data_IF_934433743275
#
_entry.id   IF_934433743275
#
_cell.length_a   1.000
_cell.length_b   1.000
_cell.length_c   1.000
_cell.angle_alpha   90.00
_cell.angle_beta   90.00
_cell.angle_gamma   90.00
#
_symmetry.space_group_name_H-M   'P 1'
#
loop_
_entity.id
_entity.type
_entity.pdbx_description
1 polymer ?
#
# COMPACT_ATOMS: atom_id res chain seq x y z
N UNK A 1 10.19 62.91 35.18
CA UNK A 1 9.00 62.96 35.56
C UNK A 1 7.88 62.72 34.35
N UNK A 2 7.06 61.55 33.78
CA UNK A 2 5.28 61.33 33.28
C UNK A 2 5.56 60.04 32.93
N UNK A 3 4.45 59.67 34.26
CA UNK A 3 3.79 58.34 34.38
C UNK A 3 4.04 57.09 33.07
N UNK A 4 3.57 55.67 33.34
CA UNK A 4 4.15 54.21 32.90
C UNK A 4 2.44 54.51 31.72
N UNK A 5 2.15 54.05 30.99
CA UNK A 5 1.24 53.38 30.27
C UNK A 5 1.00 51.82 30.36
N UNK A 6 0.55 51.64 31.33
CA UNK A 6 -0.22 50.14 31.25
C UNK A 6 -0.42 49.42 29.96
N UNK A 7 0.72 48.52 29.36
CA UNK A 7 -0.05 47.73 27.81
C UNK A 7 -1.11 46.51 29.01
N UNK A 8 -2.12 46.20 28.77
CA UNK A 8 -3.23 44.99 28.71
C UNK A 8 -2.96 44.35 27.57
N UNK A 9 -1.62 43.32 28.48
CA UNK A 9 -1.75 41.80 27.11
C UNK A 9 -3.11 41.33 27.68
N UNK A 10 -4.16 41.13 25.97
CA UNK A 10 -4.99 40.39 25.86
C UNK A 10 -4.49 39.23 25.60
N UNK A 11 -4.75 37.82 26.33
CA UNK A 11 -4.56 36.73 25.67
C UNK A 11 -5.41 36.15 24.74
N UNK A 12 -5.34 36.05 23.66
CA UNK A 12 -6.18 35.20 22.48
C UNK A 12 -5.69 33.91 22.65
N UNK A 13 -6.42 32.96 23.28
CA UNK A 13 -6.66 31.96 23.44
C UNK A 13 -6.98 31.64 22.09
N UNK A 14 -5.82 30.74 21.79
CA UNK A 14 -5.83 30.30 19.94
C UNK A 14 -6.30 28.89 20.77
N UNK A 15 -7.76 28.49 20.27
CA UNK A 15 -8.16 27.37 20.74
C UNK A 15 -7.63 26.80 19.13
N UNK A 16 -6.17 26.03 19.88
CA UNK A 16 -5.68 24.53 18.80
C UNK A 16 -6.58 23.64 18.91
N UNK A 17 -7.27 23.38 17.51
CA UNK A 17 -8.32 22.62 16.96
C UNK A 17 -7.29 21.41 17.07
N UNK A 18 -7.49 20.49 18.43
CA UNK A 18 -6.91 19.33 18.52
C UNK A 18 -7.30 18.42 17.42
N UNK A 19 -7.09 18.10 16.18
CA UNK A 19 -7.68 17.30 15.43
C UNK A 19 -7.09 16.06 16.26
N UNK A 20 -8.34 15.12 15.94
CA UNK A 20 -8.72 14.26 17.17
C UNK A 20 -7.92 12.94 15.73
N UNK A 21 -6.97 11.99 16.61
CA UNK A 21 -6.55 11.20 15.59
C UNK A 21 -7.48 10.73 14.87
N UNK A 22 -7.73 10.34 13.52
CA UNK A 22 -9.11 9.79 13.09
C UNK A 22 -8.24 8.00 13.03
N UNK A 23 -8.99 7.67 13.95
CA UNK A 23 -8.94 5.98 14.26
C UNK A 23 -9.06 5.75 12.53
N UNK A 24 -7.94 5.76 11.98
CA UNK A 24 -7.85 5.34 10.65
C UNK A 24 -7.97 3.24 10.64
N UNK A 25 -8.95 2.96 10.78
CA UNK A 25 -8.61 1.48 10.41
C UNK A 25 -8.29 1.06 8.83
N UNK A 26 -6.56 0.90 8.56
CA UNK A 26 -5.86 0.45 7.69
C UNK A 26 -6.68 -0.60 6.59
N UNK A 27 -7.05 -0.98 5.61
CA UNK A 27 -7.96 -1.19 4.66
C UNK A 27 -7.21 -2.99 4.23
N UNK A 28 -7.72 -3.94 4.78
CA UNK A 28 -7.44 -5.20 4.87
C UNK A 28 -5.95 -5.54 4.08
N UNK A 29 -5.55 -6.19 4.35
CA UNK A 29 -3.83 -6.86 3.54
C UNK A 29 -4.41 -7.07 1.94
N UNK A 30 -3.71 -6.02 1.29
CA UNK A 30 -4.14 -6.40 -0.45
C UNK A 30 -2.69 -6.91 -0.97
N UNK A 31 -2.33 -7.66 -2.35
CA UNK A 31 -1.16 -7.93 -3.59
C UNK A 31 -0.88 -6.12 -3.65
N UNK A 32 0.52 -5.83 -3.60
CA UNK A 32 1.48 -5.41 -4.14
C UNK A 32 1.49 -5.96 -5.32
N UNK A 33 0.63 -4.69 -7.03
CA UNK A 33 1.42 -5.08 -7.93
C UNK A 33 2.58 -3.67 -8.52
N UNK A 34 3.88 -4.56 -8.85
CA UNK A 34 4.85 -3.42 -9.08
C UNK A 34 4.61 -3.22 -10.61
N UNK A 35 4.90 -2.19 -11.01
CA UNK A 35 5.17 -1.82 -12.40
C UNK A 35 6.43 -1.18 -12.51
N UNK A 36 6.72 -2.27 -14.07
CA UNK A 36 8.75 -1.53 -14.30
C UNK A 36 8.30 -0.39 -15.50
N UNK A 37 8.88 0.73 -15.21
CA UNK A 37 9.41 1.41 -16.35
C UNK A 37 9.74 0.54 -17.79
N UNK A 38 9.18 0.70 -19.04
CA UNK A 38 9.59 0.38 -20.30
C UNK A 38 9.85 1.70 -21.18
N UNK A 39 10.42 1.74 -22.09
CA UNK A 39 10.43 2.98 -23.19
C UNK A 39 8.97 3.48 -23.36
N UNK A 40 8.28 2.23 -24.05
CA UNK A 40 6.99 2.49 -24.16
C UNK A 40 5.54 2.59 -23.24
N UNK A 41 5.50 2.82 -21.69
CA UNK A 41 4.99 3.44 -20.11
C UNK A 41 5.38 2.75 -19.39
N UNK A 42 4.26 2.15 -18.68
CA UNK A 42 4.39 1.08 -17.66
C UNK A 42 3.98 0.22 -17.58
N UNK A 43 4.58 -1.03 -17.18
CA UNK A 43 3.89 -2.43 -17.67
C UNK A 43 3.82 -3.23 -15.85
N UNK A 44 2.99 -3.93 -15.75
CA UNK A 44 3.19 -5.27 -14.45
C UNK A 44 4.19 -5.59 -14.69
N UNK A 45 5.00 -5.67 -13.92
CA UNK A 45 6.32 -6.38 -13.35
C UNK A 45 5.85 -8.28 -13.37
N UNK A 46 7.02 -8.82 -14.61
CA UNK A 46 6.40 -10.00 -14.64
C UNK A 46 7.46 -11.66 -13.57
N UNK A 47 8.70 -10.89 -13.67
CA UNK A 47 9.44 -11.42 -12.85
C UNK A 47 11.10 -10.60 -12.82
N UNK A 48 12.17 -10.84 -11.82
CA UNK A 48 13.36 -10.26 -11.87
C UNK A 48 14.64 -11.63 -12.42
N UNK A 49 14.98 -10.84 -13.34
CA UNK A 49 16.10 -11.89 -13.60
C UNK A 49 17.01 -11.96 -13.32
N UNK A 50 17.95 -13.53 -13.11
CA UNK A 50 19.28 -13.59 -12.74
C UNK A 50 19.94 -12.93 -12.31
N UNK A 51 20.14 -11.19 -13.18
CA UNK A 51 21.04 -10.82 -13.01
C UNK A 51 20.10 -9.08 -12.07
N UNK A 52 19.69 -9.35 -11.28
CA UNK A 52 17.99 -8.99 -10.43
C UNK A 52 17.69 -7.57 -11.23
N UNK A 53 17.36 -7.52 -12.87
CA UNK A 53 17.15 -6.91 -13.24
C UNK A 53 15.34 -7.19 -13.33
N UNK A 54 14.58 -6.18 -13.73
CA UNK A 54 12.85 -6.08 -13.32
C UNK A 54 12.62 -6.18 -15.10
N UNK A 55 11.56 -7.21 -15.00
CA UNK A 55 11.17 -7.55 -16.52
C UNK A 55 9.59 -7.35 -16.43
N UNK A 56 8.94 -7.39 -17.75
CA UNK A 56 7.67 -7.36 -17.84
C UNK A 56 7.50 -8.41 -18.62
N UNK A 57 6.47 -8.83 -19.00
CA UNK A 57 5.74 -9.24 -19.99
C UNK A 57 4.87 -8.53 -21.68
N UNK A 58 5.47 -8.57 -22.60
CA UNK A 58 5.09 -7.71 -23.44
C UNK A 58 4.83 -8.62 -25.04
N UNK A 59 3.66 -9.12 -25.73
CA UNK A 59 3.36 -9.67 -26.13
C UNK A 59 3.83 -11.15 -25.97
N UNK A 60 3.84 -11.69 -24.63
CA UNK A 60 3.99 -12.66 -24.37
C UNK A 60 5.83 -13.18 -24.57
N UNK A 61 6.84 -11.90 -24.85
CA UNK A 61 8.15 -11.59 -24.18
C UNK A 61 8.32 -11.09 -23.68
N UNK A 62 9.48 -11.29 -22.57
CA UNK A 62 10.57 -11.40 -21.34
C UNK A 62 10.79 -9.82 -21.98
N UNK A 63 11.01 -8.48 -21.23
CA UNK A 63 11.20 -7.57 -21.75
C UNK A 63 11.23 -7.04 -20.45
N UNK A 64 13.28 -6.15 -20.46
CA UNK A 64 13.68 -5.64 -19.44
C UNK A 64 13.09 -4.25 -19.10
N UNK A 65 13.17 -3.78 -17.47
CA UNK A 65 13.11 -2.32 -17.73
C UNK A 65 13.52 -1.32 -18.21
N UNK A 66 13.60 -0.40 -18.32
CA UNK A 66 14.64 0.91 -19.08
C UNK A 66 15.48 0.88 -17.82
N UNK A 67 14.97 1.37 -17.04
CA UNK A 67 15.54 1.57 -15.63
C UNK A 67 15.30 0.63 -14.33
N UNK A 68 16.62 0.40 -13.73
CA UNK A 68 16.14 -0.62 -12.62
C UNK A 68 15.64 -0.08 -10.70
N UNK A 69 15.54 1.64 -11.21
CA UNK A 69 15.13 2.06 -10.01
C UNK A 69 13.93 2.93 -10.09
N UNK A 70 13.56 2.95 -11.36
CA UNK A 70 11.80 2.95 -11.78
C UNK A 70 10.64 2.13 -11.67
N UNK A 71 10.19 2.59 -10.59
CA UNK A 71 9.18 1.58 -9.97
C UNK A 71 7.14 2.18 -10.07
N UNK A 72 6.74 2.36 -10.42
CA UNK A 72 5.14 2.47 -9.78
C UNK A 72 4.24 1.06 -9.27
N UNK A 73 3.68 1.42 -7.96
CA UNK A 73 2.58 0.36 -7.51
C UNK A 73 1.43 0.55 -7.52
N UNK A 74 0.52 -0.31 -7.33
CA UNK A 74 -0.67 -0.39 -6.85
C UNK A 74 -1.24 -1.82 -6.13
N UNK A 75 -2.02 -1.67 -5.37
CA UNK A 75 -2.84 -2.56 -5.21
C UNK A 75 -3.04 -3.48 -6.08
N UNK A 76 -3.49 -4.73 -5.53
CA UNK A 76 -4.21 -5.83 -6.40
C UNK A 76 -5.00 -6.26 -5.39
N UNK A 77 -6.02 -7.35 -6.71
CA UNK A 77 -7.37 -7.85 -5.90
C UNK A 77 -7.36 -9.30 -4.75
N UNK A 78 -5.85 -10.04 -5.49
CA UNK A 78 -5.76 -11.34 -5.10
C UNK A 78 -4.50 -11.67 -5.23
N UNK A 79 -3.98 -12.32 -3.70
CA UNK A 79 -2.68 -12.99 -3.78
C UNK A 79 -2.78 -14.80 -4.86
N UNK A 80 -1.24 -14.75 -5.25
CA UNK A 80 -1.06 -16.10 -6.11
C UNK A 80 -1.19 -16.80 -4.85
N UNK A 81 -1.41 -18.69 -4.79
CA UNK A 81 -1.50 -19.20 -3.90
C UNK A 81 -0.10 -19.48 -3.38
N UNK A 82 -0.37 -20.44 -2.40
CA UNK A 82 0.55 -20.26 -0.87
C UNK A 82 1.02 -19.23 -0.27
N UNK A 83 2.09 -19.55 0.65
CA UNK A 83 2.62 -18.85 2.01
C UNK A 83 4.04 -18.95 2.03
N UNK A 84 4.22 -17.95 2.30
CA UNK A 84 6.14 -17.30 2.14
C UNK A 84 6.71 -16.68 3.95
N UNK A 85 6.69 -17.84 4.89
CA UNK A 85 7.04 -16.87 5.38
C UNK A 85 8.75 -16.39 6.07
N UNK A 86 8.47 -15.01 6.11
CA UNK A 86 9.83 -14.42 6.57
C UNK A 86 10.32 -14.46 7.83
N UNK A 87 11.49 -14.83 7.99
CA UNK A 87 12.35 -15.65 9.35
C UNK A 87 13.30 -14.86 9.45
N UNK A 88 14.29 -15.15 10.66
CA UNK A 88 15.07 -14.63 11.17
C UNK A 88 15.79 -13.37 10.36
N UNK A 89 15.04 -11.90 10.71
CA UNK A 89 15.60 -10.94 10.00
C UNK A 89 16.43 -10.60 10.94
N UNK A 90 17.59 -9.79 10.03
CA UNK A 90 18.83 -8.98 10.53
C UNK A 90 18.57 -7.50 9.48
N UNK A 91 19.06 -6.54 10.08
CA UNK A 91 19.47 -5.41 9.44
C UNK A 91 20.82 -5.36 9.96
N UNK A 92 21.48 -5.13 9.09
CA UNK A 92 22.78 -4.59 9.21
C UNK A 92 23.56 -3.16 8.76
N UNK A 93 24.01 -2.70 9.24
CA UNK A 93 24.19 -1.43 8.93
C UNK A 93 25.67 -0.90 8.39
N UNK A 94 26.34 -0.73 7.54
CA UNK A 94 27.34 -0.17 6.99
C UNK A 94 27.83 0.93 6.91
N UNK A 95 29.02 1.61 7.23
CA UNK A 95 29.44 2.48 7.10
C UNK A 95 31.20 2.31 6.92
N UNK A 96 31.31 2.80 6.29
CA UNK A 96 32.70 3.15 6.16
C UNK A 96 33.79 4.47 6.92
N UNK A 97 34.60 3.82 7.70
CA UNK A 97 35.15 4.55 8.60
C UNK A 97 36.93 5.39 7.63
N UNK A 98 36.94 6.62 8.02
CA UNK A 98 38.11 7.45 7.34
C UNK A 98 39.18 7.75 8.92
N UNK A 99 40.42 7.33 8.28
CA UNK A 99 41.03 8.04 9.34
C UNK A 99 42.40 8.40 8.55
N UNK A 100 43.10 9.45 9.25
CA UNK A 100 44.14 10.31 8.15
C UNK A 100 45.05 9.27 8.50
N UNK A 101 46.17 9.73 8.41
CA UNK A 101 47.95 8.86 8.19
C UNK A 101 48.51 8.60 9.61
N UNK A 102 47.83 9.36 10.62
CA UNK A 102 48.31 9.24 12.53
C UNK A 102 46.91 8.46 12.95
N UNK A 103 46.31 7.47 12.45
CA UNK A 103 44.88 6.90 12.85
C UNK A 103 44.11 7.58 13.53
N UNK A 104 43.94 8.88 13.49
CA UNK A 104 42.87 9.83 13.74
C UNK A 104 41.61 9.72 13.12
N UNK A 105 40.72 8.89 13.87
CA UNK A 105 39.28 9.30 13.41
C UNK A 105 38.74 10.00 12.99
N UNK A 106 38.07 10.03 11.60
CA UNK A 106 36.70 11.10 11.06
C UNK A 106 35.60 10.19 11.18
N UNK A 107 34.61 11.22 10.80
CA UNK A 107 33.46 10.83 10.83
C UNK A 107 33.01 9.69 10.32
N UNK A 108 32.40 9.04 10.09
CA UNK A 108 31.82 7.52 9.24
C UNK A 108 30.82 8.07 8.71
N UNK A 109 30.57 7.83 7.57
CA UNK A 109 29.57 7.24 6.37
C UNK A 109 28.79 6.49 5.94
N UNK A 110 27.46 6.20 6.51
CA UNK A 110 26.58 5.36 6.25
C UNK A 110 27.03 4.94 4.65
N UNK A 111 27.03 3.62 3.97
CA UNK A 111 27.15 3.36 3.06
C UNK A 111 26.13 2.61 2.33
N UNK A 112 25.63 1.25 3.37
CA UNK A 112 24.38 1.03 2.76
C UNK A 112 23.84 -0.07 4.02
N UNK A 113 23.07 -0.74 3.65
CA UNK A 113 21.99 -1.34 5.08
C UNK A 113 22.02 -3.07 4.35
N UNK A 114 22.48 -3.74 4.78
CA UNK A 114 21.95 -5.19 4.71
C UNK A 114 20.99 -5.70 5.26
N UNK A 115 19.91 -6.42 4.72
CA UNK A 115 19.05 -6.92 4.84
C UNK A 115 19.35 -8.73 5.07
N UNK A 116 18.99 -9.27 5.71
CA UNK A 116 19.15 -10.68 5.93
C UNK A 116 17.67 -11.41 6.54
N UNK A 117 17.50 -12.20 5.85
CA UNK A 117 15.91 -13.16 6.24
C UNK A 117 16.16 -14.51 5.35
N UNK A 118 15.51 -15.45 6.42
CA UNK A 118 15.04 -16.95 5.95
C UNK A 118 13.62 -16.82 5.30
N UNK A 119 13.44 -17.50 3.83
CA UNK A 119 12.35 -17.57 2.90
C UNK A 119 11.97 -19.16 3.70
N UNK A 120 10.96 -19.56 4.18
CA UNK A 120 10.53 -20.55 3.97
C UNK A 120 8.66 -20.60 3.31
N UNK A 121 8.38 -21.43 2.33
CA UNK A 121 7.17 -21.78 1.56
C UNK A 121 6.85 -22.73 1.98
N UNK A 122 5.05 -22.46 2.25
CA UNK A 122 4.56 -24.09 2.42
C UNK A 122 4.15 -24.49 1.14
N UNK A 123 4.58 -24.16 -0.05
CA UNK A 123 4.53 -24.90 -1.37
C UNK A 123 5.73 -24.91 -2.61
N UNK A 124 6.06 -25.51 -2.94
CA UNK A 124 7.13 -25.15 -3.66
C UNK A 124 6.81 -24.22 -5.12
N UNK A 125 8.04 -23.39 -5.26
CA UNK A 125 8.01 -22.19 -6.13
C UNK A 125 9.22 -22.15 -6.69
N UNK A 126 8.59 -22.32 -8.30
CA UNK A 126 9.83 -22.82 -8.96
C UNK A 126 10.96 -21.27 -9.47
N UNK A 127 10.00 -20.57 -9.32
CA UNK A 127 10.87 -19.14 -9.52
C UNK A 127 10.17 -18.14 -8.99
N UNK A 128 10.85 -17.81 -7.64
CA UNK A 128 10.58 -16.64 -6.99
C UNK A 128 11.61 -15.59 -6.98
N UNK A 129 10.81 -14.50 -6.57
CA UNK A 129 11.97 -13.26 -6.59
C UNK A 129 11.20 -12.31 -5.35
N UNK A 130 11.77 -11.03 -5.01
CA UNK A 130 11.01 -10.63 -3.76
C UNK A 130 11.66 -9.08 -4.37
N UNK A 131 10.83 -8.25 -4.05
CA UNK A 131 10.91 -7.00 -3.48
C UNK A 131 11.05 -6.32 -2.26
N UNK A 132 12.40 -5.62 -1.55
CA UNK A 132 12.31 -5.22 -0.62
C UNK A 132 11.91 -3.61 -1.05
N UNK A 133 10.65 -3.11 0.06
CA UNK A 133 9.67 -2.23 -0.13
C UNK A 133 10.47 -1.55 1.11
N UNK A 134 10.63 -0.12 1.09
CA UNK A 134 10.72 0.73 2.34
C UNK A 134 10.13 1.77 2.59
N UNK A 135 9.17 2.15 3.43
CA UNK A 135 8.28 3.09 3.12
C UNK A 135 8.11 3.89 4.44
N UNK A 136 7.10 5.19 4.50
CA UNK A 136 6.56 5.86 5.45
C UNK A 136 5.63 5.88 5.84
N UNK A 137 5.05 4.77 6.91
CA UNK A 137 4.25 4.65 7.15
C UNK A 137 2.78 5.15 7.70
N UNK A 138 3.72 6.48 8.35
CA UNK A 138 2.99 7.10 9.18
C UNK A 138 2.48 8.74 8.59
N UNK A 139 3.45 8.87 7.11
CA UNK A 139 3.22 10.16 6.38
C UNK A 139 1.66 10.23 6.29
N UNK A 140 1.09 11.20 6.07
CA UNK A 140 -0.14 11.83 5.63
C UNK A 140 -0.61 11.53 4.10
N UNK A 141 -1.70 11.42 4.09
CA UNK A 141 -2.95 10.94 3.20
C UNK A 141 -2.17 12.35 1.55
N UNK A 142 -2.31 13.29 2.85
CA UNK A 142 -2.08 14.96 1.14
C UNK A 142 -0.39 14.98 0.78
N UNK A 143 0.21 14.45 1.13
CA UNK A 143 1.36 14.17 0.61
C UNK A 143 2.05 13.52 -0.47
N UNK A 144 3.13 13.66 -1.16
CA UNK A 144 3.80 12.58 -2.34
C UNK A 144 4.10 11.35 -1.44
N UNK A 145 3.26 10.19 -1.33
CA UNK A 145 4.20 9.36 -0.73
C UNK A 145 5.66 8.85 -1.12
N UNK A 146 6.63 8.35 0.13
CA UNK A 146 7.75 8.29 -0.12
C UNK A 146 8.12 6.76 0.07
N UNK A 147 8.83 6.23 -0.68
CA UNK A 147 9.04 4.91 -0.79
C UNK A 147 10.66 4.46 -1.54
N UNK A 148 10.98 3.11 -1.15
CA UNK A 148 12.09 3.13 -2.06
C UNK A 148 11.85 1.43 -1.84
N UNK A 149 12.17 0.70 -3.32
CA UNK A 149 11.99 -1.05 -3.85
C UNK A 149 13.32 -1.34 -4.23
N UNK A 150 13.80 -2.25 -3.24
CA UNK A 150 15.07 -3.21 -4.43
C UNK A 150 15.18 -4.31 -4.60
N UNK A 151 14.70 -4.79 -6.01
CA UNK A 151 14.63 -6.20 -6.31
C UNK A 151 15.55 -7.15 -6.14
N UNK A 152 15.09 -8.79 -5.94
CA UNK A 152 16.49 -9.87 -5.96
C UNK A 152 15.62 -10.88 -6.49
N UNK A 153 15.97 -11.55 -7.21
CA UNK A 153 16.04 -12.67 -8.01
C UNK A 153 16.47 -14.06 -6.47
N UNK A 154 15.64 -14.41 -6.39
CA UNK A 154 15.60 -15.69 -5.04
C UNK A 154 15.55 -17.12 -5.84
N UNK A 155 15.13 -17.75 -7.32
CA UNK A 155 14.63 -18.75 -8.02
C UNK A 155 13.84 -19.80 -6.85
N UNK A 156 14.23 -21.04 -7.38
CA UNK A 156 13.43 -22.09 -6.70
C UNK A 156 13.46 -22.01 -4.86
N UNK A 157 12.55 -21.89 -4.25
CA UNK A 157 11.83 -22.54 -2.80
C UNK A 157 11.27 -23.15 -3.23
N UNK A 158 12.04 -24.42 -2.32
CA UNK A 158 10.83 -25.69 -1.77
C UNK A 158 10.01 -25.43 -0.66
N UNK A 159 9.10 -26.46 -0.62
CA UNK A 159 8.10 -26.56 0.46
C UNK A 159 9.07 -27.05 1.56
N UNK A 160 8.58 -26.37 2.59
CA UNK A 160 8.76 -26.76 4.26
C UNK A 160 10.70 -26.05 4.23
N UNK A 161 11.54 -26.09 2.91
CA UNK A 161 12.51 -25.28 3.29
C UNK A 161 13.00 -24.43 2.84
N UNK A 162 13.54 -24.32 4.69
CA UNK A 162 14.17 -22.56 4.35
C UNK A 162 15.50 -22.05 3.36
N UNK A 163 15.41 -20.99 3.28
CA UNK A 163 16.48 -20.02 1.85
C UNK A 163 16.93 -18.95 2.61
N UNK A 164 18.00 -18.60 2.78
CA UNK A 164 18.67 -17.90 3.43
C UNK A 164 18.82 -16.49 1.97
N UNK A 165 18.27 -15.08 2.21
CA UNK A 165 18.65 -14.17 1.36
C UNK A 165 19.49 -12.94 2.29
N UNK A 166 19.92 -12.14 1.52
CA UNK A 166 20.38 -10.78 1.87
C UNK A 166 20.49 -10.29 0.73
N UNK A 167 20.30 -8.71 0.64
CA UNK A 167 20.07 -7.86 0.05
C UNK A 167 20.49 -6.82 0.48
N UNK A 168 20.85 -6.09 -0.94
CA UNK A 168 21.93 -4.72 -0.02
C UNK A 168 20.84 -3.39 0.10
N UNK A 169 20.55 -2.42 0.41
CA UNK A 169 19.53 -1.27 0.27
C UNK A 169 20.10 0.04 0.70
N UNK A 170 20.06 1.03 0.22
CA UNK A 170 20.38 2.21 0.60
C UNK A 170 20.25 2.65 2.09
N UNK A 171 21.17 3.44 2.62
CA UNK A 171 21.57 3.17 4.35
C UNK A 171 19.75 3.70 5.04
N UNK A 172 19.20 3.11 5.99
CA UNK A 172 17.89 3.28 6.13
C UNK A 172 18.58 4.02 7.65
N UNK A 173 19.05 5.61 7.43
CA UNK A 173 19.02 6.27 8.30
C UNK A 173 18.37 7.57 7.97
N UNK A 174 18.16 8.33 9.10
CA UNK A 174 17.46 9.64 9.81
C UNK A 174 16.68 9.66 10.41
N UNK A 175 16.02 10.69 10.55
CA UNK A 175 14.93 10.99 12.20
C UNK A 175 13.43 10.27 11.58
N UNK A 176 13.49 9.87 10.82
CA UNK A 176 12.30 9.27 9.50
C UNK A 176 12.16 7.94 10.62
N UNK A 177 11.22 7.31 10.78
CA UNK A 177 10.43 5.88 11.18
C UNK A 177 10.35 5.45 9.98
N UNK A 178 11.46 5.03 9.45
CA UNK A 178 11.08 3.50 8.11
C UNK A 178 10.14 2.49 8.63
N UNK A 179 9.34 2.51 8.02
CA UNK A 179 8.54 0.56 7.66
C UNK A 179 9.21 -0.17 6.75
N UNK A 180 9.48 -1.06 6.69
CA UNK A 180 9.41 -2.17 5.55
C UNK A 180 9.13 -3.43 5.42
N UNK A 181 9.32 -4.12 4.30
CA UNK A 181 8.24 -5.28 4.06
C UNK A 181 9.19 -5.97 2.78
N UNK A 182 9.22 -7.43 3.24
CA UNK A 182 9.46 -8.15 1.97
C UNK A 182 8.28 -8.76 1.70
N UNK A 183 8.42 -8.12 0.22
CA UNK A 183 7.39 -8.89 -0.50
C UNK A 183 7.28 -10.03 -1.57
N UNK A 184 6.54 -11.00 -1.88
CA UNK A 184 7.29 -12.43 -2.85
C UNK A 184 6.49 -12.45 -3.88
N UNK A 185 7.06 -12.74 -5.05
CA UNK A 185 6.49 -13.02 -6.09
C UNK A 185 6.80 -13.84 -6.77
N UNK A 186 5.75 -14.67 -7.59
CA UNK A 186 6.16 -15.88 -8.72
C UNK A 186 5.42 -15.80 -10.08
N UNK A 187 6.11 -15.60 -11.00
CA UNK A 187 4.68 -15.14 -12.07
C UNK A 187 3.78 -13.89 -11.98
N UNK A 188 4.69 -12.77 -11.91
CA UNK A 188 4.15 -11.34 -11.53
C UNK A 188 2.75 -11.28 -10.45
N UNK A 189 2.88 -12.40 -9.93
CA UNK A 189 1.85 -12.21 -8.63
C UNK A 189 2.24 -12.40 -7.31
N UNK A 190 2.15 -11.25 -6.74
CA UNK A 190 2.31 -11.10 -5.34
C UNK A 190 1.91 -12.67 -4.41
N UNK A 191 2.97 -13.45 -3.61
CA UNK A 191 2.54 -14.66 -3.09
C UNK A 191 2.83 -13.92 -1.57
N UNK A 192 1.41 -14.22 -0.70
CA UNK A 192 1.34 -14.33 0.63
C UNK A 192 2.53 -14.06 1.46
N UNK A 193 2.83 -13.12 2.49
CA UNK A 193 4.31 -13.23 3.54
C UNK A 193 3.94 -13.31 4.14
N UNK A 194 4.28 -13.27 5.38
CA UNK A 194 4.29 -13.20 6.93
C UNK A 194 5.85 -12.25 7.26
N UNK A 195 5.98 -11.62 7.97
CA UNK A 195 7.31 -11.05 8.86
C UNK A 195 7.12 -9.97 10.01
N UNK A 196 8.21 -9.76 10.30
CA UNK A 196 8.15 -8.22 10.86
C UNK A 196 7.61 -7.73 9.87
N UNK A 197 7.14 -6.01 10.64
CA UNK A 197 6.34 -4.85 10.20
C UNK A 197 5.58 -5.25 8.62
N UNK A 198 5.37 -6.33 8.07
CA UNK A 198 4.51 -6.58 7.33
C UNK A 198 3.01 -6.31 7.51
N UNK A 199 2.52 -5.69 8.54
CA UNK A 199 1.84 -5.49 9.24
C UNK A 199 1.40 -3.85 8.50
N UNK A 200 2.54 -2.89 8.50
CA UNK A 200 2.74 -1.52 8.49
C UNK A 200 2.59 -1.33 6.54
N UNK A 201 2.25 -2.69 5.91
CA UNK A 201 2.19 -2.49 4.42
C UNK A 201 0.71 -1.91 3.93
N UNK A 202 -0.01 -2.47 4.74
CA UNK A 202 -1.82 -2.41 4.34
C UNK A 202 -1.82 -1.45 4.59
N UNK A 203 -1.23 -0.08 5.48
CA UNK A 203 -1.73 1.28 5.54
C UNK A 203 -0.74 2.01 4.92
N UNK A 204 0.38 1.54 4.17
CA UNK A 204 1.20 2.17 3.18
C UNK A 204 0.18 2.14 1.93
N UNK A 205 0.15 1.01 1.11
CA UNK A 205 -0.98 0.69 0.51
C UNK A 205 -2.34 1.99 0.22
N UNK A 206 -2.64 2.08 1.27
CA UNK A 206 -3.98 2.68 1.35
C UNK A 206 -4.02 4.13 1.62
N UNK A 207 -2.79 4.52 1.92
CA UNK A 207 -2.11 6.27 1.95
C UNK A 207 -1.81 6.30 0.43
N UNK A 208 -1.33 5.59 -0.20
CA UNK A 208 -0.70 5.24 -1.59
C UNK A 208 -1.93 5.36 -3.08
N UNK A 209 -3.48 4.94 -2.23
CA UNK A 209 -4.85 5.11 -3.04
C UNK A 209 -5.17 6.20 -2.55
N UNK A 210 -5.52 6.48 -1.53
CA UNK A 210 -5.62 7.85 -1.09
C UNK A 210 -5.16 9.15 -2.07
N UNK A 211 -3.93 9.36 -1.75
CA UNK A 211 -3.06 10.69 -2.93
C UNK A 211 -3.41 10.24 -3.67
N UNK A 212 -3.37 8.93 -5.19
CA UNK A 212 -4.05 9.04 -6.57
C UNK A 212 -5.60 9.47 -6.43
N UNK A 213 -6.15 8.79 -5.35
CA UNK A 213 -7.56 9.38 -5.52
C UNK A 213 -8.13 10.68 -5.38
N UNK A 214 -6.95 11.53 -4.76
CA UNK A 214 -7.12 13.28 -4.43
C UNK A 214 -6.45 13.69 -5.82
N UNK A 215 -5.53 13.29 -6.29
CA UNK A 215 -5.27 13.47 -7.54
C UNK A 215 -6.14 13.38 -9.01
N UNK A 216 -6.75 11.90 -8.99
CA UNK A 216 -8.05 12.05 -9.91
C UNK A 216 -9.21 12.89 -9.72
N UNK A 217 -9.49 13.49 -8.67
CA UNK A 217 -10.67 14.28 -8.04
C UNK A 217 -10.34 15.74 -8.80
N UNK A 218 -8.62 15.89 -8.21
CA UNK A 218 -8.25 17.53 -8.84
C UNK A 218 -8.19 17.62 -10.65
N UNK A 219 -7.84 16.29 -10.89
CA UNK A 219 -8.11 16.42 -12.46
C UNK A 219 -9.13 16.27 -12.69
N UNK A 220 -10.42 15.71 -12.71
CA UNK A 220 -11.48 15.35 -12.79
C UNK A 220 -12.45 17.15 -12.70
N UNK A 221 -12.42 17.95 -11.86
CA UNK A 221 -12.31 18.79 -11.24
C UNK A 221 -12.02 20.22 -12.56
N UNK A 222 -11.15 19.81 -13.36
CA UNK A 222 -10.86 20.48 -15.08
C UNK A 222 -11.60 20.31 -15.78
N UNK A 223 -12.01 18.85 -15.86
CA UNK A 223 -13.02 18.08 -17.23
C UNK A 223 -14.27 18.59 -17.11
N UNK A 224 -14.76 18.01 -18.03
CA UNK A 224 -16.46 17.84 -18.08
C UNK A 224 -17.04 17.12 -16.42
N UNK A 225 -18.74 17.59 -17.05
CA UNK A 225 -19.57 17.12 -15.79
C UNK A 225 -19.50 15.27 -16.16
N UNK A 226 -19.40 14.72 -15.24
CA UNK A 226 -19.05 13.04 -15.19
C UNK A 226 -19.66 12.27 -14.12
N UNK A 227 -20.68 11.27 -14.67
CA UNK A 227 -20.77 10.60 -13.99
C UNK A 227 -19.95 9.87 -12.35
N UNK A 228 -20.48 9.20 -11.39
CA UNK A 228 -20.51 8.77 -10.35
C UNK A 228 -19.06 7.09 -10.84
N UNK A 229 -17.57 7.30 -10.18
CA UNK A 229 -17.12 6.29 -10.82
C UNK A 229 -16.14 5.18 -9.90
N UNK A 230 -16.18 4.61 -9.69
CA UNK A 230 -15.15 3.21 -8.90
C UNK A 230 -14.03 3.22 -9.00
N UNK A 231 -13.69 4.24 -8.05
CA UNK A 231 -12.07 4.24 -8.35
C UNK A 231 -11.53 2.86 -7.42
N UNK A 232 -11.74 2.16 -6.27
CA UNK A 232 -11.08 1.52 -5.49
C UNK A 232 -12.07 0.55 -4.78
N UNK A 233 -12.04 -0.73 -5.27
CA UNK A 233 -13.08 -1.72 -4.53
C UNK A 233 -12.11 -2.54 -3.89
N UNK A 234 -13.08 -3.25 -2.89
CA UNK A 234 -12.35 -4.32 -1.68
C UNK A 234 -13.55 -5.18 -2.15
N UNK A 235 -12.86 -6.91 -2.26
CA UNK A 235 -13.38 -7.75 -1.83
C UNK A 235 -13.85 -7.30 -0.67
N UNK A 236 -15.70 -8.96 -1.08
CA UNK A 236 -16.28 -9.34 0.50
C UNK A 236 -15.17 -10.44 1.07
N UNK A 237 -15.41 -10.20 2.34
CA UNK A 237 -14.95 -11.10 3.59
C UNK A 237 -16.06 -11.65 4.25
N UNK A 238 -16.42 -12.69 3.26
CA UNK A 238 -17.27 -13.02 4.03
C UNK A 238 -17.32 -14.74 5.17
N UNK A 239 -17.57 -15.29 5.77
CA UNK A 239 -16.59 -16.62 6.37
C UNK A 239 -17.61 -17.50 5.60
N UNK A 240 -16.80 -18.78 5.62
CA UNK A 240 -17.15 -20.11 4.97
C UNK A 240 -19.58 -20.45 5.30
N UNK A 241 -19.55 -20.42 6.37
CA UNK A 241 -20.90 -20.29 7.17
C UNK A 241 -21.70 -19.18 6.50
N UNK A 242 -21.27 -18.12 6.03
CA UNK A 242 -22.26 -16.88 5.50
C UNK A 242 -22.07 -17.46 4.02
N UNK A 243 -21.11 -17.49 3.15
CA UNK A 243 -21.19 -17.76 1.66
C UNK A 243 -22.08 -19.24 1.29
N UNK A 244 -21.99 -20.44 2.99
CA UNK A 244 -22.59 -21.77 2.31
C UNK A 244 -23.77 -21.05 2.01
N UNK A 245 -24.28 -20.37 3.41
CA UNK A 245 -25.57 -20.00 3.74
C UNK A 245 -26.48 -19.32 2.92
N UNK A 246 -26.06 -18.37 2.15
CA UNK A 246 -26.25 -17.33 1.20
C UNK A 246 -26.03 -17.58 -0.48
N UNK A 247 -25.31 -18.99 -0.65
CA UNK A 247 -24.90 -19.36 -1.55
C UNK A 247 -25.75 -19.17 -3.23
N UNK A 248 -25.35 -19.01 -3.87
CA UNK A 248 -26.44 -18.35 -5.17
C UNK A 248 -27.47 -17.53 -4.86
N UNK A 249 -27.24 -16.78 -4.00
CA UNK A 249 -28.18 -15.43 -3.60
C UNK A 249 -27.91 -14.14 -4.35
N UNK A 250 -28.32 -13.30 -4.24
CA UNK A 250 -27.76 -12.10 -4.50
C UNK A 250 -28.48 -10.88 -3.33
N UNK A 251 -27.84 -9.67 -3.48
CA UNK A 251 -28.07 -8.60 -2.53
C UNK A 251 -27.88 -7.16 -2.98
N UNK A 252 -28.89 -6.19 -2.49
CA UNK A 252 -28.46 -4.99 -3.17
C UNK A 252 -27.86 -3.95 -1.75
N UNK A 253 -27.03 -3.07 -2.20
CA UNK A 253 -26.81 -2.18 -1.27
C UNK A 253 -26.84 -1.21 -1.76
N UNK A 254 -27.50 -0.12 -1.15
CA UNK A 254 -27.71 0.87 -1.41
C UNK A 254 -26.46 2.11 -0.80
N UNK A 255 -25.60 2.45 -1.41
CA UNK A 255 -24.16 3.21 -0.72
C UNK A 255 -24.11 4.60 -1.12
N UNK A 256 -24.62 5.18 0.13
CA UNK A 256 -24.35 6.63 -0.03
C UNK A 256 -22.98 7.43 0.24
N UNK A 257 -22.53 7.76 -1.44
CA UNK A 257 -20.91 8.52 -1.39
C UNK A 257 -21.20 9.82 -1.42
N UNK A 258 -20.28 10.66 -0.11
CA UNK A 258 -20.19 11.77 -0.30
C UNK A 258 -19.25 12.91 -1.53
N UNK A 259 -19.05 14.30 -1.05
CA UNK A 259 -17.87 14.78 -1.91
C UNK A 259 -16.23 14.05 -2.40
N UNK A 260 -16.38 14.19 -1.06
CA UNK A 260 -14.49 13.22 -0.76
C UNK A 260 -14.61 11.61 -1.92
N UNK A 261 -15.72 10.95 -1.87
CA UNK A 261 -15.85 9.81 -2.78
C UNK A 261 -15.81 8.63 -1.75
N UNK A 262 -15.93 9.31 0.16
CA UNK A 262 -15.48 8.36 1.16
C UNK A 262 -17.50 7.54 0.81
N UNK A 263 -17.55 6.19 0.97
CA UNK A 263 -18.69 5.14 1.68
C UNK A 263 -19.30 6.38 3.24
N UNK A 264 -19.78 7.38 3.33
CA UNK A 264 -20.48 7.87 4.04
C UNK A 264 -21.58 6.94 5.00
N UNK A 265 -22.78 5.72 4.32
CA UNK A 265 -23.54 5.34 4.42
C UNK A 265 -23.64 4.00 3.86
N UNK A 266 -24.28 2.73 4.41
CA UNK A 266 -24.68 1.98 4.18
C UNK A 266 -26.01 0.85 4.21
N UNK A 267 -27.06 0.89 3.35
CA UNK A 267 -28.25 -0.12 3.54
C UNK A 267 -28.29 -0.99 2.93
N UNK A 268 -28.26 -2.13 3.28
CA UNK A 268 -29.26 -3.39 2.78
C UNK A 268 -30.50 -3.14 2.09
N UNK A 269 -31.20 -3.41 1.26
CA UNK A 269 -32.51 -3.33 0.61
C UNK A 269 -32.70 -4.93 0.42
N UNK A 270 -33.96 -4.79 1.17
CA UNK A 270 -34.65 -5.81 1.64
C UNK A 270 -34.56 -6.35 2.81
N UNK A 271 -35.68 -7.12 3.30
CA UNK A 271 -35.60 -8.02 4.69
C UNK A 271 -34.63 -8.54 5.21
N UNK A 272 -32.83 -8.44 5.62
CA UNK A 272 -32.58 -8.83 6.08
C UNK A 272 -32.04 -8.87 7.91
N UNK A 273 -32.43 -9.87 8.89
CA UNK A 273 -32.09 -9.92 9.80
C UNK A 273 -30.46 -10.35 10.34
N UNK A 274 -29.98 -10.86 9.57
CA UNK A 274 -28.41 -11.34 9.76
C UNK A 274 -27.37 -10.53 10.12
N UNK A 275 -27.27 -9.91 11.45
CA UNK A 275 -26.50 -8.93 11.59
C UNK A 275 -24.79 -9.36 11.23
N UNK A 276 -24.37 -10.72 11.19
CA UNK A 276 -23.39 -10.95 10.47
C UNK A 276 -22.77 -10.76 8.86
N UNK A 277 -24.32 -11.13 8.43
CA UNK A 277 -23.70 -10.92 7.08
C UNK A 277 -23.77 -9.02 6.82
N UNK A 278 -24.59 -8.67 7.80
CA UNK A 278 -24.91 -7.34 7.63
C UNK A 278 -23.28 -5.78 7.78
N UNK A 279 -23.00 -6.99 9.13
CA UNK A 279 -21.77 -6.02 9.68
C UNK A 279 -20.57 -6.61 8.25
N UNK A 280 -20.35 -7.61 7.68
CA UNK A 280 -19.54 -8.06 7.22
C UNK A 280 -19.36 -6.94 5.61
N UNK A 281 -20.77 -6.79 4.92
CA UNK A 281 -21.31 -6.24 3.88
C UNK A 281 -20.96 -4.46 3.95
N UNK A 282 -20.96 -4.13 5.62
CA UNK A 282 -21.02 -2.72 5.41
C UNK A 282 -19.65 -2.80 5.70
N UNK A 283 -18.88 -3.23 6.46
CA UNK A 283 -17.42 -3.26 6.97
C UNK A 283 -16.60 -3.10 5.62
N UNK A 284 -16.95 -4.24 4.68
CA UNK A 284 -16.52 -4.03 3.18
C UNK A 284 -16.13 -2.82 2.39
N UNK A 285 -17.87 -2.66 2.39
CA UNK A 285 -18.37 -1.34 1.59
C UNK A 285 -17.49 -0.22 2.09
N UNK A 286 -17.55 0.19 3.60
CA UNK A 286 -17.08 1.24 3.81
C UNK A 286 -15.71 1.53 3.55
N UNK A 287 -14.32 0.67 2.99
CA UNK A 287 -13.42 0.20 2.32
C UNK A 287 -13.56 0.71 0.76
N UNK A 288 -14.47 0.79 0.33
CA UNK A 288 -14.50 1.28 -0.98
C UNK A 288 -14.69 2.86 -1.26
N UNK A 289 -13.66 2.95 -2.14
CA UNK A 289 -13.50 4.60 -3.00
C UNK A 289 -14.57 4.89 -4.20
N UNK A 290 -14.79 6.04 -4.05
CA UNK A 290 -15.65 6.13 -5.21
C UNK A 290 -14.54 7.90 -5.90
N UNK A 291 -14.90 7.50 -7.43
CA UNK A 291 -15.01 9.55 -7.80
C UNK A 291 -16.57 9.74 -8.03
N UNK A 292 -16.58 10.40 -7.14
CA UNK A 292 -18.19 11.10 -7.20
C UNK A 292 -18.51 12.19 -8.76
N UNK A 293 -20.03 11.83 -8.57
CA UNK A 293 -20.42 13.10 -9.85
C UNK A 293 -19.94 14.16 -9.24
N UNK A 294 -19.60 14.73 -10.79
CA UNK A 294 -19.10 16.10 -10.79
C UNK A 294 -20.23 16.70 -11.71
N UNK A 295 -20.77 17.70 -11.10
CA UNK A 295 -21.85 18.80 -11.74
C UNK A 295 -21.16 19.90 -11.87
N UNK A 296 -21.19 20.70 -13.00
CA UNK A 296 -20.62 22.21 -12.62
C UNK A 296 -19.30 22.35 -12.01
N UNK A 297 -18.27 21.67 -12.42
CA UNK A 297 -16.91 21.53 -11.93
C UNK A 297 -16.95 20.97 -10.49
N UNK A 298 -18.00 20.96 -9.66
CA UNK A 298 -18.01 20.46 -8.35
C UNK A 298 -18.74 19.14 -8.07
N UNK A 299 -18.01 18.45 -7.14
CA UNK A 299 -18.03 17.09 -6.65
C UNK A 299 -19.67 17.00 -5.44
N UNK A 300 -20.20 15.99 -6.37
CA UNK A 300 -21.60 16.10 -5.40
C UNK A 300 -21.93 14.80 -4.81
N UNK A 301 -22.73 14.62 -3.48
CA UNK A 301 -23.12 13.73 -2.95
C UNK A 301 -24.18 12.66 -4.17
N UNK A 302 -24.04 11.63 -3.53
CA UNK A 302 -25.07 10.52 -4.26
C UNK A 302 -25.33 8.99 -3.85
N UNK A 303 -26.01 8.19 -4.07
CA UNK A 303 -26.14 6.91 -4.11
C UNK A 303 -26.42 6.49 -5.39
N UNK A 304 -25.39 5.40 -5.02
CA UNK A 304 -24.88 4.04 -5.86
C UNK A 304 -25.88 2.87 -5.37
N UNK A 305 -26.18 1.64 -5.99
CA UNK A 305 -26.22 0.55 -5.90
C UNK A 305 -25.55 -0.43 -6.28
N UNK A 306 -25.20 -1.80 -4.82
CA UNK A 306 -24.31 -2.20 -5.14
C UNK A 306 -24.69 -3.77 -5.49
N UNK A 307 -25.04 -4.42 -6.38
CA UNK A 307 -24.94 -5.84 -6.26
C UNK A 307 -23.65 -6.92 -5.55
N UNK A 308 -24.45 -7.30 -4.31
CA UNK A 308 -23.50 -8.32 -3.91
C UNK A 308 -24.08 -9.86 -4.00
N UNK A 309 -23.05 -10.45 -4.65
CA UNK A 309 -23.15 -12.09 -4.84
C UNK A 309 -22.50 -12.95 -3.56
N UNK A 310 -22.85 -13.88 -3.19
CA UNK A 310 -22.18 -14.99 -2.66
C UNK A 310 -21.92 -16.63 -3.44
#
# INVERSE_FOLDING_TARGET
>A
MRLPHLLLLGALACAAAIAQPVDFTPAPARPVVPFVKLETGFAPMAAIDRSDWPTALVEGKSVRAEDRNTYAFLAGDTFAPGHVAVTQLEVTNWSTQYTDCDNVPFSSIPTHSVVSAKLTSDIDIEDAAILLLVFDSDQSTDSVPAFGASPRHVGKLRAGKGKKIQLKFPPLGGSRRWAWSIVVFSGGQQIRSSGDNTHALPRFLDITERFRHAQKLAERRRGPDSPVGLFRRMPFEFSDELKQRYAGQSLMAAVDIDRDGEVSRVRLLGELSDPALRQAVVSSLRLWLFLPPLKNGSEIGTTVHVPIKF
#
